data_IF_699020378348
#
_entry.id   IF_699020378348
#
_cell.length_a   1.000
_cell.length_b   1.000
_cell.length_c   1.000
_cell.angle_alpha   90.00
_cell.angle_beta   90.00
_cell.angle_gamma   90.00
#
_symmetry.space_group_name_H-M   'P 1'
#
loop_
_entity.id
_entity.type
_entity.pdbx_description
1 polymer ?
#
# COMPACT_ATOMS: atom_id res chain seq x y z
N UNK A 1 -9.12 11.63 -1.57
CA UNK A 1 -8.87 12.74 -3.06
C UNK A 1 -7.40 12.50 -3.46
N UNK A 2 -7.24 12.03 -4.79
CA UNK A 2 -6.09 11.57 -5.24
C UNK A 2 -5.13 12.78 -5.57
N UNK A 3 -5.71 13.65 -5.99
CA UNK A 3 -5.28 15.25 -6.12
C UNK A 3 -4.56 15.83 -5.62
N UNK A 4 -5.54 15.72 -4.25
CA UNK A 4 -4.91 16.57 -2.83
C UNK A 4 -4.11 15.51 -2.55
N UNK A 5 -3.68 14.17 -2.57
CA UNK A 5 -2.49 13.78 -1.99
C UNK A 5 -1.41 14.18 -3.11
N UNK A 6 -1.28 13.91 -3.96
CA UNK A 6 -0.42 14.78 -4.93
C UNK A 6 0.45 15.90 -4.61
N UNK A 7 -1.22 16.67 -4.69
CA UNK A 7 -0.91 18.34 -4.25
C UNK A 7 0.06 18.56 -2.88
N UNK A 8 0.11 17.68 -1.75
CA UNK A 8 0.72 17.67 -0.86
C UNK A 8 2.21 16.85 -0.90
N UNK A 9 2.00 16.02 -1.61
CA UNK A 9 3.23 15.25 -2.43
C UNK A 9 4.45 16.32 -2.61
N UNK A 10 3.90 17.47 -3.66
CA UNK A 10 4.19 18.63 -3.98
C UNK A 10 5.11 19.62 -3.28
N UNK A 11 4.10 20.04 -1.95
CA UNK A 11 4.23 21.01 -0.87
C UNK A 11 5.52 21.47 0.23
N UNK A 12 5.43 19.47 -0.07
CA UNK A 12 6.30 19.37 0.92
C UNK A 12 7.68 18.83 0.65
N UNK A 13 7.96 18.94 -0.84
CA UNK A 13 9.43 18.91 -0.88
C UNK A 13 9.87 17.87 -1.19
N UNK A 14 9.06 16.60 -0.96
CA UNK A 14 9.58 15.04 -1.36
C UNK A 14 10.85 14.63 -1.81
N UNK A 15 12.39 14.28 -1.16
CA UNK A 15 13.43 13.87 -1.95
C UNK A 15 12.85 12.14 -2.80
N UNK A 16 13.66 11.95 -3.70
CA UNK A 16 13.55 10.36 -3.82
C UNK A 16 13.57 9.62 -3.07
N UNK A 17 14.32 9.70 -2.16
CA UNK A 17 14.49 8.62 -0.56
C UNK A 17 13.07 8.71 -0.19
N UNK A 18 12.71 9.68 0.02
CA UNK A 18 10.99 10.14 0.91
C UNK A 18 10.21 8.99 -0.24
N UNK A 19 10.52 9.25 -1.44
CA UNK A 19 9.28 8.45 -2.70
C UNK A 19 9.92 7.09 -2.26
N UNK A 20 10.73 6.96 -2.33
CA UNK A 20 11.00 5.20 -1.81
C UNK A 20 10.49 5.15 -0.69
N UNK A 21 10.64 5.42 0.75
CA UNK A 21 9.86 5.23 1.95
C UNK A 21 8.44 4.68 1.81
N UNK A 22 7.68 6.18 1.26
CA UNK A 22 6.10 6.08 0.51
C UNK A 22 6.02 4.49 -0.47
N UNK A 23 6.90 4.46 -0.78
CA UNK A 23 6.16 3.57 -1.68
C UNK A 23 6.36 1.89 -1.08
N UNK A 24 7.68 1.65 0.27
CA UNK A 24 7.86 0.84 0.69
C UNK A 24 7.05 0.53 1.91
N UNK A 25 6.18 1.29 2.43
CA UNK A 25 4.91 1.87 3.21
C UNK A 25 3.84 1.30 2.54
N UNK A 26 3.79 1.55 1.33
CA UNK A 26 2.60 0.87 1.08
C UNK A 26 2.81 -0.46 0.15
N UNK A 27 3.78 -1.07 -0.12
CA UNK A 27 4.15 -2.29 -0.77
C UNK A 27 4.36 -3.42 0.85
N UNK A 28 4.49 -2.82 1.97
CA UNK A 28 4.18 -3.53 3.30
C UNK A 28 2.96 -3.78 3.69
N UNK A 29 2.10 -2.55 3.98
CA UNK A 29 0.58 -2.71 3.63
C UNK A 29 -0.35 -3.59 2.96
N UNK A 30 0.31 -2.94 1.34
CA UNK A 30 -0.03 -4.67 0.39
C UNK A 30 0.05 -6.19 1.24
N UNK A 31 1.21 -6.43 1.41
CA UNK A 31 1.99 -7.58 1.92
C UNK A 31 1.12 -8.23 3.12
N UNK A 32 0.97 -7.59 3.96
CA UNK A 32 0.35 -7.59 5.03
C UNK A 32 -1.46 -8.02 4.41
N UNK A 33 -2.36 -7.49 3.89
CA UNK A 33 -3.53 -7.37 3.37
C UNK A 33 -3.89 -8.81 2.25
N UNK A 34 -2.62 -9.11 1.53
CA UNK A 34 -2.48 -10.42 0.53
C UNK A 34 -2.78 -11.41 1.71
N UNK A 35 -1.90 -11.26 2.92
CA UNK A 35 -2.04 -12.09 3.97
C UNK A 35 -2.99 -12.30 4.59
N UNK A 36 -3.40 -11.75 5.06
CA UNK A 36 -4.72 -11.64 5.82
C UNK A 36 -6.33 -11.76 4.68
N UNK A 37 -6.03 -11.77 3.39
CA UNK A 37 -6.78 -12.36 2.43
C UNK A 37 -6.73 -13.31 2.15
N UNK A 38 -5.52 -13.89 2.14
CA UNK A 38 -5.28 -15.39 1.77
C UNK A 38 -5.45 -16.18 2.89
N UNK A 39 -5.59 -15.63 4.07
CA UNK A 39 -6.34 -16.91 5.30
C UNK A 39 -7.61 -16.36 4.99
N UNK A 40 -8.14 -15.45 4.81
CA UNK A 40 -9.77 -15.52 4.33
C UNK A 40 -10.00 -16.42 3.18
N UNK A 41 -9.43 -16.36 2.26
CA UNK A 41 -10.02 -17.31 1.29
C UNK A 41 -9.72 -19.19 2.12
N UNK A 42 -9.24 -19.53 3.22
CA UNK A 42 -9.25 -20.50 3.61
C UNK A 42 -10.46 -20.77 4.46
N UNK A 43 -11.85 -20.18 3.77
CA UNK A 43 -13.03 -20.31 4.79
C UNK A 43 -12.71 -19.86 6.44
N UNK A 44 -11.35 -19.21 6.84
CA UNK A 44 -11.31 -18.49 7.85
C UNK A 44 -12.10 -17.29 8.71
N UNK A 45 -12.64 -17.05 9.84
CA UNK A 45 -13.52 -15.42 10.06
C UNK A 45 -12.12 -14.53 10.41
N UNK A 46 -12.94 -13.48 9.99
CA UNK A 46 -12.06 -12.23 9.98
C UNK A 46 -11.45 -11.59 11.04
N UNK A 47 -12.48 -11.81 12.02
CA UNK A 47 -12.01 -11.51 13.31
C UNK A 47 -10.89 -12.19 13.83
N UNK A 48 -11.19 -13.36 14.03
CA UNK A 48 -10.08 -14.55 14.27
C UNK A 48 -8.38 -13.99 13.45
N UNK A 49 -8.89 -13.98 12.29
CA UNK A 49 -7.68 -14.09 11.33
C UNK A 49 -6.43 -12.41 11.70
N UNK A 50 -7.71 -11.30 11.89
CA UNK A 50 -6.71 -9.70 12.55
C UNK A 50 -6.89 -9.80 13.44
N UNK A 51 -7.27 -11.17 14.52
CA UNK A 51 -6.90 -10.91 15.87
C UNK A 51 -5.28 -11.99 16.30
N UNK A 52 -4.97 -13.04 15.00
CA UNK A 52 -3.98 -13.57 15.87
C UNK A 52 -2.83 -13.45 14.31
N UNK A 53 -3.14 -12.44 13.69
CA UNK A 53 -2.17 -11.90 12.77
C UNK A 53 -1.06 -11.55 13.65
N UNK A 54 0.14 -11.85 12.97
CA UNK A 54 1.50 -11.61 13.66
C UNK A 54 2.15 -10.57 12.55
N UNK A 55 2.91 -9.70 12.51
CA UNK A 55 3.22 -8.93 13.91
C UNK A 55 1.65 -8.25 14.12
N UNK A 56 1.24 -8.22 15.13
CA UNK A 56 -0.05 -7.63 15.88
C UNK A 56 -0.41 -6.29 15.17
N UNK A 57 -1.46 -6.22 14.83
CA UNK A 57 -2.42 -5.10 14.04
C UNK A 57 -2.65 -4.51 15.32
N UNK A 58 -2.51 -2.69 15.09
CA UNK A 58 -2.59 -1.85 16.27
C UNK A 58 -4.50 -1.53 15.78
N UNK A 59 -4.30 -1.50 17.25
CA UNK A 59 -6.35 -2.00 17.26
C UNK A 59 -6.70 -0.97 16.71
N UNK A 60 -6.58 0.40 17.02
CA UNK A 60 -6.79 1.52 15.89
C UNK A 60 -7.04 1.57 14.00
N UNK A 61 -6.40 0.60 13.96
CA UNK A 61 -6.01 0.35 12.70
C UNK A 61 -7.09 -1.10 12.39
N UNK A 62 -7.75 -1.80 13.17
CA UNK A 62 -8.05 -2.74 12.53
C UNK A 62 -9.43 -2.86 11.68
N UNK A 63 -10.13 -1.66 12.03
CA UNK A 63 -11.45 -1.25 11.25
C UNK A 63 -11.12 -1.03 9.84
N UNK A 64 -10.39 -0.05 10.11
CA UNK A 64 -9.39 0.45 8.35
C UNK A 64 -9.00 -1.00 7.64
N UNK A 65 -8.51 -1.89 8.14
CA UNK A 65 -7.94 -3.36 7.98
C UNK A 65 -9.18 -3.78 7.15
N UNK A 66 -9.80 -4.36 7.98
CA UNK A 66 -10.82 -5.19 7.72
C UNK A 66 -11.59 -4.33 6.47
N UNK A 67 -12.23 -3.35 6.43
CA UNK A 67 -12.82 -2.63 5.07
C UNK A 67 -11.91 -2.76 3.88
N UNK A 68 -10.67 -2.41 4.12
CA UNK A 68 -9.46 -2.89 3.06
C UNK A 68 -9.46 -4.40 2.45
N UNK A 69 -9.49 -4.72 3.47
CA UNK A 69 -9.66 -6.78 3.33
C UNK A 69 -10.62 -7.00 2.51
N UNK A 70 -11.83 -6.17 3.02
CA UNK A 70 -13.04 -6.83 2.16
C UNK A 70 -13.35 -5.88 0.79
N UNK A 71 -12.66 -5.18 0.75
CA UNK A 71 -12.98 -4.17 -0.80
C UNK A 71 -12.00 -4.56 -1.71
N UNK A 72 -11.19 -5.28 -1.11
CA UNK A 72 -9.53 -5.84 -2.25
C UNK A 72 -9.71 -7.35 -2.41
N UNK A 73 -9.80 -7.97 -3.49
CA UNK A 73 -9.47 -9.13 -3.92
C UNK A 73 -8.49 -9.80 -3.92
N UNK A 74 -7.71 -10.91 -4.03
CA UNK A 74 -6.38 -11.17 -3.54
C UNK A 74 -5.56 -11.12 -4.70
N UNK A 75 -6.48 -10.84 -6.27
CA UNK A 75 -5.55 -10.88 -7.62
C UNK A 75 -5.20 -9.05 -7.72
N UNK A 76 -6.33 -8.24 -7.55
CA UNK A 76 -6.65 -7.14 -6.87
C UNK A 76 -4.86 -6.21 -6.15
N UNK A 77 -4.73 -7.14 -5.08
CA UNK A 77 -3.87 -6.90 -3.94
C UNK A 77 -2.51 -6.82 -4.79
N UNK A 78 -2.60 -8.62 -5.12
CA UNK A 78 -0.82 -8.85 -6.05
C UNK A 78 -0.52 -8.12 -7.09
N UNK A 79 -1.86 -7.27 -7.97
CA UNK A 79 -1.43 -6.51 -8.93
C UNK A 79 -0.83 -5.05 -8.58
N UNK A 80 -1.19 -4.77 -7.52
CA UNK A 80 -0.94 -3.41 -6.31
C UNK A 80 0.40 -3.52 -6.12
N UNK A 81 0.61 -4.57 -5.57
CA UNK A 81 2.31 -5.33 -5.01
C UNK A 81 3.36 -5.22 -6.60
N UNK A 82 3.03 -5.78 -7.32
CA UNK A 82 3.49 -5.65 -8.70
C UNK A 82 4.05 -4.07 -8.89
N UNK A 83 2.84 -3.29 -9.38
CA UNK A 83 2.78 -2.11 -9.42
C UNK A 83 3.77 -1.19 -8.83
N UNK A 84 3.82 -1.35 -7.76
CA UNK A 84 4.44 -0.91 -5.95
C UNK A 84 6.16 -1.12 -6.52
N UNK A 85 6.55 -2.20 -7.04
CA UNK A 85 7.60 -2.91 -7.10
C UNK A 85 8.32 -2.40 -8.26
N UNK A 86 7.55 -2.29 -9.58
CA UNK A 86 8.08 -1.36 -10.62
C UNK A 86 8.30 0.04 -10.52
N UNK A 87 7.36 0.16 -9.99
CA UNK A 87 7.13 1.70 -9.45
C UNK A 87 8.45 2.46 -9.03
N UNK A 88 9.27 1.81 -7.48
CA UNK A 88 10.02 1.75 -7.17
C UNK A 88 11.28 1.38 -7.99
N UNK A 89 11.47 0.45 -8.73
CA UNK A 89 12.70 0.25 -9.87
C UNK A 89 12.73 1.99 -10.49
N UNK A 90 11.70 2.09 -10.84
CA UNK A 90 11.58 3.08 -11.74
C UNK A 90 12.61 4.43 -10.73
N UNK A 91 11.75 4.76 -9.66
CA UNK A 91 12.24 5.90 -9.19
C UNK A 91 13.44 5.67 -8.56
N UNK A 92 14.32 4.54 -8.43
CA UNK A 92 15.77 4.37 -8.40
C UNK A 92 16.60 4.51 -9.74
N UNK A 93 15.97 4.16 -10.61
CA UNK A 93 16.36 4.63 -12.12
C UNK A 93 16.57 6.57 -12.50
N UNK A 94 15.25 6.69 -11.63
CA UNK A 94 15.07 8.08 -12.52
C UNK A 94 14.92 9.09 -11.48
N UNK A 95 15.96 9.26 -10.14
CA UNK A 95 15.42 10.14 -9.44
C UNK A 95 15.05 11.60 -9.07
N UNK A 96 15.57 12.19 -10.37
CA UNK A 96 15.17 13.51 -11.33
C UNK A 96 13.50 13.43 -11.20
N UNK A 97 13.30 12.61 -11.16
CA UNK A 97 11.63 12.13 -11.61
C UNK A 97 11.01 11.32 -10.95
N UNK A 98 11.34 11.13 -9.85
CA UNK A 98 10.53 10.14 -8.52
C UNK A 98 9.04 10.69 -7.98
N UNK A 99 9.41 12.16 -8.14
CA UNK A 99 8.35 12.66 -7.15
C UNK A 99 6.89 12.26 -7.91
N UNK A 100 7.06 12.64 -9.65
CA UNK A 100 5.80 12.72 -10.84
C UNK A 100 5.85 11.28 -11.04
N UNK A 101 6.68 10.24 -11.05
CA UNK A 101 6.21 9.07 -10.98
C UNK A 101 5.59 8.20 -9.30
N UNK A 102 5.86 9.06 -8.42
CA UNK A 102 4.89 8.31 -6.90
C UNK A 102 3.11 9.45 -7.20
N UNK A 103 3.81 10.36 -7.45
CA UNK A 103 2.23 11.18 -7.77
C UNK A 103 1.65 10.52 -8.31
N UNK A 104 1.93 10.35 -9.58
CA UNK A 104 0.75 9.61 -10.69
C UNK A 104 0.20 8.29 -10.31
N UNK A 105 1.40 7.55 -9.55
CA UNK A 105 1.23 6.32 -9.20
C UNK A 105 -0.24 6.69 -7.95
N UNK A 106 0.29 7.51 -6.88
CA UNK A 106 -1.33 7.88 -5.68
C UNK A 106 -1.87 8.33 -6.63
N UNK A 107 -2.63 8.96 -7.43
CA UNK A 107 -3.44 9.48 -8.34
C UNK A 107 -4.61 8.85 -9.04
N UNK A 108 -4.24 7.44 -9.47
CA UNK A 108 -4.58 6.44 -9.91
C UNK A 108 -5.15 5.51 -8.93
N UNK A 109 -4.90 5.43 -7.45
CA UNK A 109 -5.42 5.04 -6.11
C UNK A 109 -5.90 5.71 -5.13
#
# INVERSE_FOLDING_TARGET
NSKKVSNILNENNYSSEDCVLILRTILNKSKRLLKIRQELDKNENIDQVLSSFKPPIFWKEKDIVKEQVQSWSTDEVKEMIYKVNDLEALVKKNTASSLLFVSNFVSNY
#
